data_IF_756909318776
#
_entry.id   IF_756909318776
#
_cell.length_a   1.000
_cell.length_b   1.000
_cell.length_c   1.000
_cell.angle_alpha   90.00
_cell.angle_beta   90.00
_cell.angle_gamma   90.00
#
_symmetry.space_group_name_H-M   'P 1'
#
loop_
_entity.id
_entity.type
_entity.pdbx_description
1 polymer ?
#
# COMPACT_ATOMS: atom_id res chain seq x y z
N UNK A 1 -5.72 21.17 -9.48
CA UNK A 1 -6.14 22.92 -10.24
C UNK A 1 -6.40 23.56 -8.49
N UNK A 2 -7.07 23.10 -7.30
CA UNK A 2 -7.54 24.33 -6.64
C UNK A 2 -6.13 23.86 -5.75
N UNK A 3 -5.61 23.20 -5.27
CA UNK A 3 -4.27 23.10 -4.32
C UNK A 3 -3.20 23.97 -5.39
N UNK A 4 -2.99 23.46 -6.73
CA UNK A 4 -2.11 23.70 -7.55
C UNK A 4 -2.03 25.47 -7.67
N UNK A 5 -3.19 25.80 -8.04
CA UNK A 5 -3.89 27.86 -7.61
C UNK A 5 -3.50 28.28 -6.60
N UNK A 6 -3.77 27.63 -5.12
CA UNK A 6 -3.69 27.98 -4.08
C UNK A 6 -2.24 28.33 -3.77
N UNK A 7 -0.99 27.52 -4.09
CA UNK A 7 0.14 27.75 -4.35
C UNK A 7 0.64 28.59 -4.68
N UNK A 8 -0.02 28.68 -6.39
CA UNK A 8 0.61 29.76 -7.23
C UNK A 8 0.50 30.93 -6.40
N UNK A 9 -0.69 31.46 -6.07
CA UNK A 9 -1.32 32.42 -5.42
C UNK A 9 -0.48 32.55 -4.39
N UNK A 10 0.17 32.26 -3.62
CA UNK A 10 0.75 32.21 -2.38
C UNK A 10 0.15 32.40 -1.24
N UNK A 11 -1.19 31.67 -1.48
CA UNK A 11 -1.42 31.19 -0.35
C UNK A 11 -1.65 29.80 0.11
N UNK A 12 -0.42 29.36 0.03
CA UNK A 12 -0.05 27.56 -0.10
C UNK A 12 0.74 27.33 1.15
N UNK A 13 1.03 26.33 2.32
CA UNK A 13 1.77 26.25 3.74
C UNK A 13 3.00 25.50 2.91
N UNK A 14 3.95 26.36 2.59
CA UNK A 14 4.93 25.42 1.89
C UNK A 14 6.27 25.12 2.72
N UNK A 15 5.58 25.39 4.00
CA UNK A 15 6.72 25.23 5.09
C UNK A 15 6.87 24.20 5.92
N UNK A 16 5.18 23.82 5.74
CA UNK A 16 4.98 22.40 6.18
C UNK A 16 4.55 21.34 5.39
N UNK A 17 4.73 21.65 3.76
CA UNK A 17 5.11 20.56 2.78
C UNK A 17 6.88 20.10 2.89
N UNK A 18 7.44 21.60 3.03
CA UNK A 18 9.57 21.10 3.24
C UNK A 18 8.93 20.05 4.33
N UNK A 19 8.74 20.55 5.37
CA UNK A 19 9.43 19.56 6.62
C UNK A 19 8.40 17.98 6.53
N UNK A 20 7.46 18.31 6.06
CA UNK A 20 6.79 16.78 5.75
C UNK A 20 7.78 15.59 4.78
N UNK A 21 8.10 16.71 3.82
CA UNK A 21 9.30 15.92 2.47
C UNK A 21 10.85 15.89 3.51
N UNK A 22 10.86 16.23 4.32
CA UNK A 22 11.91 16.03 4.73
C UNK A 22 11.82 15.15 5.82
N UNK A 23 11.11 14.81 6.46
CA UNK A 23 10.79 13.83 7.24
C UNK A 23 11.00 12.72 6.58
N UNK A 24 9.96 12.41 5.74
CA UNK A 24 10.06 11.56 4.69
C UNK A 24 11.34 11.13 4.46
N UNK A 25 12.36 12.04 4.27
CA UNK A 25 13.49 11.68 3.25
C UNK A 25 14.29 11.37 4.39
N UNK A 26 14.41 11.95 5.66
CA UNK A 26 15.06 11.25 6.78
C UNK A 26 14.63 9.91 7.29
N UNK A 27 13.36 9.77 6.96
CA UNK A 27 12.80 8.07 7.49
C UNK A 27 13.36 7.07 7.22
N UNK A 28 13.40 7.53 5.38
CA UNK A 28 13.99 6.54 4.86
C UNK A 28 15.06 5.95 4.50
N UNK A 29 15.91 7.47 5.20
CA UNK A 29 17.33 7.27 5.06
C UNK A 29 18.36 6.01 5.92
N UNK A 30 17.53 6.11 7.19
CA UNK A 30 17.32 5.08 8.43
C UNK A 30 17.36 3.50 8.06
N UNK A 31 16.42 3.86 7.45
CA UNK A 31 15.58 2.12 7.20
C UNK A 31 16.99 1.03 6.69
N UNK A 32 17.30 0.25 7.03
CA UNK A 32 18.31 -0.93 6.88
C UNK A 32 17.18 -2.30 6.07
N UNK A 33 18.69 -2.27 5.41
CA UNK A 33 17.96 -3.51 4.73
C UNK A 33 17.98 -4.88 5.22
N UNK A 34 17.06 -5.87 5.00
CA UNK A 34 16.24 -6.79 5.75
C UNK A 34 15.95 -7.99 4.87
N UNK A 35 16.07 -9.18 5.31
CA UNK A 35 15.45 -10.46 4.55
C UNK A 35 14.03 -10.40 5.59
N UNK A 36 13.00 -10.56 4.71
CA UNK A 36 11.13 -10.66 6.15
C UNK A 36 11.18 -11.87 5.71
N UNK A 37 10.77 -12.49 7.19
CA UNK A 37 9.84 -13.88 6.70
C UNK A 37 8.76 -13.31 7.35
N UNK A 38 7.49 -14.18 6.70
CA UNK A 38 6.37 -14.02 7.07
C UNK A 38 5.79 -15.01 7.22
N UNK A 39 5.23 -15.48 8.61
CA UNK A 39 4.81 -16.39 9.45
C UNK A 39 3.71 -16.64 9.21
N UNK A 40 2.85 -15.75 8.41
CA UNK A 40 1.25 -15.99 8.30
C UNK A 40 1.31 -16.22 6.37
N UNK A 41 2.25 -16.48 5.91
CA UNK A 41 2.26 -16.54 4.39
C UNK A 41 1.38 -17.32 3.60
N UNK A 42 1.74 -19.07 4.24
CA UNK A 42 0.82 -19.98 3.76
C UNK A 42 -0.75 -19.82 4.97
N UNK A 43 -1.03 -18.71 5.35
CA UNK A 43 -2.54 -18.70 5.67
C UNK A 43 -3.23 -17.83 5.73
N UNK A 44 -2.23 -16.84 3.82
CA UNK A 44 -3.42 -15.96 3.82
C UNK A 44 -3.45 -16.48 2.17
N UNK A 45 -5.40 -16.43 1.99
CA UNK A 45 -5.91 -16.52 0.72
C UNK A 45 -6.63 -15.56 0.12
N UNK A 46 -5.95 -14.97 -0.95
CA UNK A 46 -6.73 -14.09 -2.02
C UNK A 46 -8.27 -14.47 -2.39
N UNK A 47 -9.32 -13.72 -2.88
CA UNK A 47 -10.31 -13.97 -3.46
C UNK A 47 -10.18 -14.76 -4.51
N UNK A 48 -10.99 -15.57 -4.97
CA UNK A 48 -10.82 -16.57 -5.90
C UNK A 48 -11.52 -15.68 -7.46
N UNK A 49 -12.00 -14.82 -6.96
CA UNK A 49 -12.23 -14.14 -8.46
C UNK A 49 -11.84 -13.31 -8.77
N UNK A 50 -10.13 -13.31 -8.29
CA UNK A 50 -9.11 -12.21 -9.05
C UNK A 50 -8.40 -12.82 -10.24
N UNK A 51 -8.49 -12.47 -11.55
CA UNK A 51 -7.72 -12.39 -12.40
C UNK A 51 -6.09 -12.30 -12.12
N UNK A 52 -5.38 -13.31 -12.42
CA UNK A 52 -3.49 -13.46 -12.22
C UNK A 52 -3.40 -13.66 -10.45
N UNK A 53 -4.13 -14.49 -10.26
CA UNK A 53 -3.83 -14.94 -8.94
C UNK A 53 -2.72 -15.04 -7.88
N UNK A 54 -1.97 -15.72 -9.10
CA UNK A 54 -0.56 -15.84 -8.72
C UNK A 54 0.65 -14.50 -8.40
N UNK A 55 0.15 -13.66 -9.35
CA UNK A 55 1.02 -12.32 -9.23
C UNK A 55 0.22 -11.61 -8.16
N UNK A 56 -1.25 -11.39 -8.30
CA UNK A 56 -1.40 -11.07 -6.81
C UNK A 56 -1.43 -11.22 -5.53
N UNK A 57 -0.94 -12.73 -5.13
CA UNK A 57 -0.55 -13.15 -4.18
C UNK A 57 0.97 -12.87 -3.84
N UNK A 58 1.92 -13.07 -4.93
CA UNK A 58 3.56 -12.17 -5.02
C UNK A 58 3.42 -10.64 -4.65
N UNK A 59 2.49 -10.36 -5.40
CA UNK A 59 2.48 -8.75 -4.58
C UNK A 59 2.07 -8.38 -3.47
N UNK A 60 0.81 -8.90 -3.00
CA UNK A 60 0.39 -9.23 -1.59
C UNK A 60 1.56 -9.28 -0.49
N UNK A 61 2.66 -10.48 -0.75
CA UNK A 61 3.51 -11.00 0.25
C UNK A 61 4.64 -9.77 0.52
N UNK A 62 4.78 -9.00 -0.85
CA UNK A 62 5.95 -7.84 -1.29
C UNK A 62 5.55 -6.77 -0.21
N UNK A 63 4.30 -6.30 -0.45
CA UNK A 63 3.78 -5.66 0.24
C UNK A 63 3.89 -5.95 1.77
N UNK A 64 3.58 -7.04 2.41
CA UNK A 64 3.83 -7.32 3.61
C UNK A 64 5.07 -7.38 3.76
N UNK A 65 5.85 -7.44 3.20
CA UNK A 65 7.06 -7.81 3.40
C UNK A 65 7.53 -6.13 3.90
N UNK A 66 7.78 -4.92 3.02
CA UNK A 66 7.36 -3.50 2.96
C UNK A 66 7.02 -3.09 4.08
N UNK A 67 5.72 -3.27 4.46
CA UNK A 67 5.58 -2.79 5.50
C UNK A 67 6.20 -3.53 7.17
N UNK A 68 6.67 -4.46 7.19
CA UNK A 68 7.45 -4.81 7.93
C UNK A 68 8.71 -4.10 8.04
N UNK A 69 9.60 -3.99 6.92
CA UNK A 69 10.85 -3.05 6.88
C UNK A 69 10.41 -1.62 7.13
N UNK A 70 9.54 -1.39 6.82
CA UNK A 70 9.05 0.34 7.61
C UNK A 70 8.82 0.09 9.08
N UNK A 71 8.79 -1.31 9.47
CA UNK A 71 8.22 -0.89 11.09
C UNK A 71 9.77 -1.66 11.64
N UNK A 72 10.79 -1.93 11.21
CA UNK A 72 11.96 -2.50 11.55
C UNK A 72 12.28 -2.35 12.53
N UNK A 73 12.43 -1.59 13.31
CA UNK A 73 12.62 -0.94 14.57
C UNK A 73 12.15 -1.24 15.94
N UNK A 74 10.40 -2.00 15.50
CA UNK A 74 9.36 -2.30 16.30
C UNK A 74 9.47 -4.15 16.35
N UNK A 75 10.44 -4.38 15.25
CA UNK A 75 10.42 -6.32 15.09
C UNK A 75 11.20 -6.58 15.50
N UNK A 76 11.35 -7.77 15.73
CA UNK A 76 12.10 -9.17 16.09
C UNK A 76 12.82 -9.55 15.20
N UNK A 77 13.97 -10.09 15.17
CA UNK A 77 14.94 -10.52 14.46
C UNK A 77 15.11 -12.14 14.74
N UNK A 78 14.88 -12.67 13.48
CA UNK A 78 15.36 -14.77 13.78
C UNK A 78 16.89 -14.64 14.17
N UNK A 79 17.39 -15.84 14.81
CA UNK A 79 19.18 -15.89 14.74
C UNK A 79 19.68 -15.87 13.58
N UNK A 80 18.81 -15.80 12.41
CA UNK A 80 19.41 -15.60 10.91
C UNK A 80 19.95 -13.91 10.72
N UNK A 81 19.21 -13.31 11.55
CA UNK A 81 19.21 -11.64 11.50
C UNK A 81 17.89 -11.09 10.72
N UNK A 82 16.76 -12.23 10.29
CA UNK A 82 16.00 -11.78 9.19
C UNK A 82 14.77 -11.00 10.54
N UNK A 83 14.26 -9.84 9.48
CA UNK A 83 13.09 -9.49 10.77
C UNK A 83 11.89 -10.34 9.96
N UNK A 84 11.03 -10.69 11.12
CA UNK A 84 9.96 -11.55 11.45
C UNK A 84 8.49 -10.63 11.41
N UNK A 85 7.93 -10.90 10.39
CA UNK A 85 6.32 -10.21 10.02
C UNK A 85 5.66 -10.60 11.18
N UNK A 86 4.81 -9.41 12.10
CA UNK A 86 3.63 -9.41 13.12
C UNK A 86 2.25 -9.35 12.25
N UNK A 87 1.23 -9.77 13.09
CA UNK A 87 -0.05 -9.77 12.44
C UNK A 87 -0.70 -8.45 11.83
N UNK A 88 0.05 -7.32 12.81
CA UNK A 88 -0.42 -6.14 12.84
C UNK A 88 0.10 -5.33 11.26
N UNK A 89 1.13 -5.80 10.86
CA UNK A 89 1.69 -5.98 9.49
C UNK A 89 1.05 -6.55 8.30
N UNK A 90 0.68 -7.69 8.42
CA UNK A 90 -0.75 -8.27 7.97
C UNK A 90 -1.68 -7.64 7.61
N UNK A 91 -2.42 -7.05 8.95
CA UNK A 91 -3.62 -6.45 8.61
C UNK A 91 -3.78 -4.86 8.04
N UNK A 92 -2.70 -3.88 8.48
CA UNK A 92 -1.90 -2.83 7.98
C UNK A 92 -1.86 -2.72 6.26
N UNK A 93 -1.23 -4.31 5.90
CA UNK A 93 -1.04 -4.60 4.31
C UNK A 93 -2.47 -5.09 3.34
N UNK A 94 -3.79 -5.76 4.40
CA UNK A 94 -5.02 -5.75 3.75
C UNK A 94 -5.55 -4.72 3.88
N UNK A 95 -5.17 -4.01 4.86
CA UNK A 95 -6.07 -3.02 4.90
C UNK A 95 -5.97 -1.73 3.54
N UNK A 96 -4.46 -1.42 3.35
CA UNK A 96 -3.85 -0.70 2.22
C UNK A 96 -4.14 -1.14 0.54
N UNK A 97 -3.93 -2.82 0.97
CA UNK A 97 -3.81 -3.18 -0.47
C UNK A 97 -4.96 -3.50 -0.99
N UNK A 98 -6.31 -3.90 -0.57
CA UNK A 98 -7.14 -4.23 -0.87
C UNK A 98 -8.43 -2.74 -1.71
N UNK A 99 -7.93 -1.90 -0.54
CA UNK A 99 -8.34 -0.80 -1.15
C UNK A 99 -7.77 -0.40 -2.90
N UNK A 100 -6.41 -0.42 -2.70
CA UNK A 100 -5.83 -0.36 -4.34
C UNK A 100 -6.06 -1.17 -5.03
N UNK A 101 -6.45 -2.75 -4.66
CA UNK A 101 -6.74 -3.60 -5.44
C UNK A 101 -7.78 -3.67 -6.52
N UNK A 102 -9.43 -3.04 -5.79
CA UNK A 102 -10.59 -3.24 -6.30
C UNK A 102 -10.69 -2.38 -7.43
N UNK A 103 -9.58 -1.15 -7.34
CA UNK A 103 -9.40 -0.11 -8.33
C UNK A 103 -9.03 -0.43 -9.43
N UNK A 104 -8.39 -1.72 -9.49
CA UNK A 104 -7.35 -2.42 -10.59
C UNK A 104 -7.89 -3.82 -10.90
N UNK A 105 -8.63 -4.04 -10.06
CA UNK A 105 -9.11 -5.39 -10.70
C UNK A 105 -10.81 -4.90 -11.24
N UNK A 106 -11.23 -3.99 -11.07
CA UNK A 106 -12.33 -3.55 -12.14
C UNK A 106 -11.92 -3.78 -13.88
N UNK A 107 -12.49 -4.47 -14.40
CA UNK A 107 -12.43 -4.99 -15.64
C UNK A 107 -12.55 -3.66 -16.46
N UNK A 108 -13.90 -2.84 -15.94
CA UNK A 108 -14.25 -1.60 -16.95
C UNK A 108 -13.37 -0.80 -16.77
N UNK A 109 -13.00 0.15 -17.82
CA UNK A 109 -12.28 1.31 -17.69
C UNK A 109 -13.37 2.53 -17.25
N UNK A 110 -12.59 3.67 -16.87
CA UNK A 110 -13.75 4.30 -16.42
C UNK A 110 -14.50 4.49 -16.74
N UNK A 111 -14.33 5.08 -18.64
CA UNK A 111 -15.24 4.68 -18.78
C UNK A 111 -16.83 4.36 -19.01
N UNK A 112 -16.01 3.09 -19.35
CA UNK A 112 -17.23 1.48 -19.00
C UNK A 112 -17.70 1.79 -17.52
N UNK A 113 -16.68 1.67 -16.75
CA UNK A 113 -17.76 2.07 -15.33
C UNK A 113 -18.48 2.91 -15.47
N UNK A 114 -18.41 4.20 -15.53
CA UNK A 114 -19.26 5.47 -15.58
C UNK A 114 -20.75 4.87 -16.29
N UNK A 115 -20.65 4.47 -17.69
CA UNK A 115 -21.78 3.71 -18.75
C UNK A 115 -22.60 2.51 -17.84
N UNK A 116 -21.63 1.80 -16.88
CA UNK A 116 -22.69 0.61 -16.24
C UNK A 116 -23.31 1.58 -14.76
N UNK A 117 -22.70 2.12 -14.63
CA UNK A 117 -22.99 2.52 -13.00
C UNK A 117 -24.38 3.38 -13.78
N UNK A 118 -24.18 4.31 -14.78
CA UNK A 118 -25.66 5.14 -15.17
C UNK A 118 -26.65 4.29 -15.39
N UNK A 119 -26.45 3.21 -15.92
CA UNK A 119 -27.19 2.08 -16.70
C UNK A 119 -28.32 1.34 -15.37
N UNK A 120 -27.39 0.90 -14.18
CA UNK A 120 -27.97 0.40 -12.77
C UNK A 120 -29.52 1.38 -12.50
N UNK A 121 -29.37 3.04 -12.72
CA UNK A 121 -30.24 3.71 -12.44
C UNK A 121 -31.36 3.80 -13.05
N UNK A 122 -31.65 2.92 -14.38
CA UNK A 122 -32.90 2.59 -15.27
C UNK A 122 -33.10 1.07 -15.25
N UNK A 123 -32.81 0.02 -14.29
CA UNK A 123 -32.99 -1.26 -13.98
C UNK A 123 -33.26 -1.64 -12.39
#
# INVERSE_FOLDING_TARGET
IAIQNKKIAGKGDNENEVQATQLLRNAMRVLKSYEVINPFADKLTLPLEAKMLRRLNSQFQNFVSQITILHQYQRKTDSKGRLISTKEDVKSAVDIFFTSIIIKVDELDKSTRQFFENLKGYV
#
